data_IF_009015379128
#
_entry.id   IF_009015379128
#
_cell.length_a   1.000
_cell.length_b   1.000
_cell.length_c   1.000
_cell.angle_alpha   90.00
_cell.angle_beta   90.00
_cell.angle_gamma   90.00
#
_symmetry.space_group_name_H-M   'P 1'
#
loop_
_entity.id
_entity.type
_entity.pdbx_description
1 polymer ?
#
# COMPACT_ATOMS: atom_id res chain seq x y z
N UNK A 1 16.15 5.08 4.71
CA UNK A 1 17.36 4.82 2.94
C UNK A 1 19.01 5.69 3.59
N UNK A 2 19.11 6.97 4.14
CA UNK A 2 20.55 7.17 4.13
C UNK A 2 21.70 6.18 4.46
N UNK A 3 20.78 5.41 6.10
CA UNK A 3 21.52 4.49 7.05
C UNK A 3 22.00 3.24 5.28
N UNK A 4 21.26 2.75 4.62
CA UNK A 4 21.17 1.63 3.99
C UNK A 4 22.66 2.40 2.90
N UNK A 5 22.46 3.13 2.48
CA UNK A 5 23.51 4.11 1.64
C UNK A 5 24.71 4.44 2.14
N UNK A 6 24.39 4.18 3.36
CA UNK A 6 26.35 4.68 4.02
C UNK A 6 26.69 2.99 4.52
N UNK A 7 26.14 1.68 4.62
CA UNK A 7 26.34 0.60 4.98
C UNK A 7 26.80 -0.39 3.48
N UNK A 8 25.60 -0.17 2.29
CA UNK A 8 25.28 -0.87 1.55
C UNK A 8 26.05 -1.37 0.41
N UNK A 9 26.95 -2.03 0.08
CA UNK A 9 27.63 -1.81 -1.41
C UNK A 9 27.19 -3.03 -2.63
N UNK A 10 26.45 -3.60 -2.26
CA UNK A 10 25.81 -4.72 -2.73
C UNK A 10 24.23 -5.44 -2.67
N UNK A 11 23.63 -5.48 -3.84
CA UNK A 11 21.82 -5.56 -3.55
C UNK A 11 21.71 -6.85 -4.27
N UNK A 12 20.83 -7.81 -3.40
CA UNK A 12 20.17 -8.68 -4.17
C UNK A 12 18.49 -8.26 -4.21
N UNK A 13 17.80 -8.27 -5.51
CA UNK A 13 16.37 -7.92 -5.63
C UNK A 13 15.39 -9.19 -6.21
N UNK A 14 14.69 -9.12 -5.54
CA UNK A 14 13.95 -10.69 -5.83
C UNK A 14 12.83 -9.81 -6.51
N UNK A 15 12.74 -10.23 -8.12
CA UNK A 15 12.05 -10.23 -8.91
C UNK A 15 11.68 -11.03 -10.03
N UNK A 16 10.01 -11.52 -10.32
CA UNK A 16 9.55 -12.34 -11.15
C UNK A 16 10.28 -13.98 -11.02
N UNK A 17 10.25 -13.98 -9.54
CA UNK A 17 11.07 -15.41 -8.97
C UNK A 17 12.40 -15.71 -9.44
N UNK A 18 12.72 -14.69 -9.79
CA UNK A 18 15.07 -14.04 -10.32
C UNK A 18 15.49 -13.14 -9.22
N UNK A 19 16.61 -13.98 -8.84
CA UNK A 19 17.52 -12.85 -7.93
C UNK A 19 18.36 -12.25 -8.64
N UNK A 20 18.24 -11.10 -9.00
CA UNK A 20 18.86 -9.60 -9.60
C UNK A 20 20.28 -9.28 -8.75
N UNK A 21 21.23 -9.35 -8.81
CA UNK A 21 22.48 -8.50 -8.37
C UNK A 21 23.06 -7.02 -9.06
N UNK A 22 23.01 -6.24 -8.05
CA UNK A 22 23.13 -5.02 -8.00
C UNK A 22 24.67 -4.57 -7.02
N UNK A 23 25.25 -3.80 -8.07
CA UNK A 23 26.68 -3.30 -7.20
C UNK A 23 26.91 -1.47 -6.92
N UNK A 24 26.66 -1.52 -5.85
CA UNK A 24 26.36 -0.10 -5.56
C UNK A 24 25.36 -0.33 -4.18
N UNK A 25 25.42 1.21 -4.04
CA UNK A 25 24.50 1.53 -2.96
C UNK A 25 23.12 1.64 -3.57
N UNK A 26 22.20 2.34 -2.62
CA UNK A 26 20.67 1.91 -3.22
C UNK A 26 19.98 3.04 -3.63
N UNK A 27 20.76 4.24 -4.01
CA UNK A 27 20.08 5.29 -4.80
C UNK A 27 20.36 4.82 -6.03
N UNK A 28 22.27 4.35 -6.01
CA UNK A 28 22.15 3.70 -7.55
C UNK A 28 21.59 2.55 -8.10
N UNK A 29 21.28 1.40 -7.43
CA UNK A 29 20.30 0.67 -7.87
C UNK A 29 18.84 1.05 -8.04
N UNK A 30 18.71 2.11 -7.44
CA UNK A 30 17.08 2.48 -8.08
C UNK A 30 17.01 3.23 -9.30
N UNK A 31 18.19 3.57 -9.72
CA UNK A 31 19.11 4.80 -11.12
C UNK A 31 18.80 3.25 -12.25
N UNK A 32 19.62 2.25 -11.67
CA UNK A 32 20.00 1.26 -12.60
C UNK A 32 18.11 0.35 -13.27
N UNK A 33 17.62 -0.15 -11.75
CA UNK A 33 16.41 -0.54 -11.90
C UNK A 33 15.31 0.22 -13.00
N UNK A 34 15.33 1.51 -12.33
CA UNK A 34 14.55 2.56 -13.52
C UNK A 34 14.87 2.05 -14.84
N UNK A 35 15.92 2.28 -15.23
CA UNK A 35 16.56 2.30 -16.33
C UNK A 35 16.18 0.52 -16.98
N UNK A 36 16.17 -0.41 -16.11
CA UNK A 36 16.07 -1.68 -16.54
C UNK A 36 14.82 -1.89 -16.82
N UNK A 37 14.12 -1.44 -16.04
CA UNK A 37 12.31 -1.18 -16.16
C UNK A 37 11.79 -0.91 -17.42
N UNK A 38 12.13 0.17 -17.69
CA UNK A 38 12.06 1.43 -18.58
C UNK A 38 12.33 0.27 -20.15
N UNK A 39 13.69 -0.36 -19.99
CA UNK A 39 14.02 -0.77 -20.90
C UNK A 39 12.82 -2.07 -21.84
N UNK A 40 12.81 -2.89 -20.37
CA UNK A 40 12.14 -4.14 -20.65
C UNK A 40 10.56 -3.61 -21.28
N UNK A 41 10.05 -2.72 -20.40
CA UNK A 41 8.49 -2.09 -20.82
C UNK A 41 8.63 -1.87 -22.48
N UNK A 42 9.58 -1.47 -22.77
CA UNK A 42 9.78 -0.45 -24.15
C UNK A 42 9.81 -2.03 -25.41
N UNK A 43 10.57 -3.27 -24.50
CA UNK A 43 11.21 -3.81 -25.53
C UNK A 43 9.89 -4.68 -25.94
N UNK A 44 9.02 -4.98 -24.55
CA UNK A 44 7.89 -5.21 -24.16
C UNK A 44 6.75 -4.49 -25.44
N UNK A 45 6.56 -3.74 -25.42
CA UNK A 45 5.52 -2.62 -26.43
C UNK A 45 5.85 -2.96 -27.69
N UNK A 46 7.07 -3.23 -27.92
CA UNK A 46 7.74 -2.88 -29.29
C UNK A 46 7.38 -4.61 -29.66
N UNK A 47 7.67 -5.96 -28.94
CA UNK A 47 7.25 -7.32 -29.23
C UNK A 47 5.33 -7.17 -29.67
N UNK A 48 4.76 -6.55 -28.66
CA UNK A 48 3.37 -7.15 -28.66
C UNK A 48 2.82 -6.45 -30.24
N UNK A 49 3.77 -4.98 -30.53
CA UNK A 49 3.15 -4.43 -31.94
C UNK A 49 3.51 -5.32 -32.95
N UNK A 50 4.45 -5.90 -32.71
CA UNK A 50 4.86 -7.13 -33.60
C UNK A 50 3.85 -8.06 -33.95
N UNK A 51 3.83 -8.84 -32.86
CA UNK A 51 2.94 -9.63 -32.68
C UNK A 51 1.70 -9.46 -33.35
N UNK A 52 0.86 -8.11 -32.90
CA UNK A 52 -0.71 -7.79 -33.21
C UNK A 52 -0.20 -7.70 -34.85
N UNK A 53 0.49 -6.95 -35.72
CA UNK A 53 0.84 -7.17 -36.88
C UNK A 53 0.89 -8.27 -37.49
N UNK A 54 1.97 -9.74 -36.84
CA UNK A 54 1.41 -10.84 -37.30
C UNK A 54 0.23 -11.48 -37.50
N UNK A 55 -0.24 -11.21 -36.15
CA UNK A 55 -1.82 -11.92 -36.18
C UNK A 55 -2.52 -11.13 -37.04
N UNK A 56 -2.54 -10.05 -37.47
CA UNK A 56 -3.36 -9.32 -38.90
C UNK A 56 -2.68 -9.75 -39.84
N UNK A 57 -1.61 -9.70 -40.42
CA UNK A 57 -1.33 -10.56 -41.51
C UNK A 57 -1.49 -12.03 -41.47
N UNK A 58 -1.80 -13.00 -40.89
CA UNK A 58 -1.90 -14.07 -40.42
C UNK A 58 -3.53 -14.29 -40.78
N UNK A 59 -4.64 -13.32 -40.02
CA UNK A 59 -5.47 -13.34 -40.14
C UNK A 59 -6.40 -13.26 -42.05
N UNK A 60 -5.62 -11.88 -42.46
CA UNK A 60 -6.43 -11.92 -43.47
C UNK A 60 -5.97 -12.71 -44.58
N UNK A 61 -4.82 -13.40 -44.68
CA UNK A 61 -4.36 -13.94 -45.83
C UNK A 61 -3.97 -15.68 -45.71
N UNK A 62 -4.80 -16.30 -44.55
CA UNK A 62 -4.54 -17.29 -43.95
C UNK A 62 -5.29 -17.82 -45.28
N UNK A 63 -6.76 -17.57 -45.72
CA UNK A 63 -7.73 -18.20 -46.54
C UNK A 63 -7.43 -18.37 -47.87
N UNK A 64 -6.41 -17.21 -48.44
CA UNK A 64 -6.18 -16.91 -49.69
C UNK A 64 -4.95 -18.20 -50.05
N UNK A 65 -5.10 -19.08 -51.49
CA UNK A 65 -4.20 -19.48 -52.00
C UNK A 65 -3.21 -19.00 -52.47
N UNK A 66 -3.05 -17.74 -52.92
CA UNK A 66 -2.10 -17.25 -53.81
C UNK A 66 -0.80 -16.83 -52.11
N UNK A 67 -1.25 -16.34 -51.00
CA UNK A 67 -0.94 -15.76 -50.05
C UNK A 67 -0.84 -16.73 -48.68
N UNK A 68 -1.36 -18.34 -48.70
CA UNK A 68 -1.85 -18.56 -47.85
C UNK A 68 0.17 -19.05 -47.52
N UNK A 69 1.11 -19.49 -48.04
CA UNK A 69 2.46 -19.99 -47.98
C UNK A 69 3.09 -18.78 -46.80
N UNK A 70 2.95 -17.44 -47.43
CA UNK A 70 3.47 -16.81 -46.40
C UNK A 70 2.47 -16.48 -45.31
N UNK A 71 1.74 -16.33 -44.74
CA UNK A 71 0.32 -17.02 -44.02
C UNK A 71 1.55 -18.00 -43.22
N UNK A 72 1.32 -18.90 -43.12
CA UNK A 72 1.54 -19.94 -42.83
C UNK A 72 3.53 -19.67 -41.91
N UNK A 73 4.37 -19.52 -42.84
CA UNK A 73 5.27 -18.79 -42.08
C UNK A 73 5.33 -17.72 -41.60
N UNK A 74 4.78 -16.76 -41.45
CA UNK A 74 4.77 -15.69 -40.35
C UNK A 74 3.70 -16.28 -39.14
N UNK A 75 2.97 -17.10 -39.22
CA UNK A 75 2.22 -18.08 -37.89
C UNK A 75 3.71 -19.15 -37.43
N UNK A 76 4.29 -19.04 -38.14
CA UNK A 76 5.65 -20.62 -37.80
C UNK A 76 6.32 -19.42 -36.81
N UNK A 77 6.50 -18.06 -37.03
CA UNK A 77 7.40 -17.23 -36.48
C UNK A 77 6.59 -16.42 -35.35
N UNK A 78 5.35 -16.59 -34.90
CA UNK A 78 4.48 -16.14 -33.88
C UNK A 78 4.77 -17.50 -32.85
N UNK A 79 4.80 -18.97 -33.07
CA UNK A 79 4.93 -20.11 -32.55
C UNK A 79 5.66 -20.49 -31.79
N UNK A 80 6.89 -19.87 -32.76
CA UNK A 80 8.26 -20.02 -31.91
C UNK A 80 9.28 -19.01 -31.39
N UNK A 81 7.95 -17.80 -31.30
CA UNK A 81 8.20 -16.61 -30.35
C UNK A 81 8.75 -16.34 -29.02
N UNK A 82 10.06 -16.60 -28.24
CA UNK A 82 9.63 -16.17 -26.77
C UNK A 82 8.81 -14.57 -26.56
N UNK A 83 7.49 -14.87 -25.90
CA UNK A 83 6.74 -13.62 -25.24
C UNK A 83 7.42 -13.41 -24.15
N UNK A 84 7.72 -11.91 -24.04
CA UNK A 84 8.38 -11.09 -22.83
C UNK A 84 6.78 -10.74 -21.91
N UNK A 85 6.89 -11.70 -20.97
CA UNK A 85 5.59 -11.60 -20.00
C UNK A 85 6.30 -10.15 -19.02
N UNK A 86 5.74 -9.09 -18.91
CA UNK A 86 5.99 -8.37 -17.59
C UNK A 86 5.25 -8.69 -16.60
N UNK A 87 6.15 -8.41 -15.20
CA UNK A 87 5.00 -8.42 -14.14
C UNK A 87 3.91 -7.75 -14.08
N UNK A 88 2.72 -8.69 -13.35
CA UNK A 88 1.89 -8.09 -12.92
C UNK A 88 1.55 -6.61 -11.71
N UNK A 89 1.86 -5.61 -12.22
CA UNK A 89 1.86 -4.55 -11.52
C UNK A 89 1.06 -5.25 -10.45
N UNK A 90 1.27 -4.90 -8.92
CA UNK A 90 0.47 -4.72 -7.41
C UNK A 90 -0.56 -3.65 -8.16
N UNK A 91 -1.52 -3.81 -7.38
CA UNK A 91 -2.81 -2.81 -7.35
C UNK A 91 -2.32 -1.47 -6.73
N UNK A 92 -2.04 -0.76 -7.23
CA UNK A 92 -1.89 0.40 -6.17
C UNK A 92 -3.05 1.06 -5.47
N UNK A 93 -3.12 0.91 -4.17
CA UNK A 93 -4.19 1.38 -3.22
C UNK A 93 -4.37 2.64 -3.39
N UNK A 94 -5.74 2.34 -3.65
CA UNK A 94 -6.52 3.75 -3.63
C UNK A 94 -7.54 4.25 -2.20
N UNK A 95 -7.37 5.17 -1.55
CA UNK A 95 -7.56 5.35 -0.19
C UNK A 95 -8.53 6.57 -0.44
N UNK A 96 -10.38 6.54 -0.67
CA UNK A 96 -11.07 7.78 -0.59
C UNK A 96 -11.78 7.89 0.54
N UNK A 97 -11.59 8.39 1.72
CA UNK A 97 -12.35 8.84 2.79
C UNK A 97 -13.44 9.36 2.51
N UNK A 98 -14.79 9.02 3.04
CA UNK A 98 -16.23 9.86 3.36
C UNK A 98 -15.68 10.90 3.89
N UNK A 99 -16.12 12.16 3.12
CA UNK A 99 -16.42 12.58 4.65
C UNK A 99 -17.32 12.88 5.53
N UNK A 100 -17.18 12.69 6.53
CA UNK A 100 -18.06 13.13 7.85
C UNK A 100 -18.45 14.06 8.05
N UNK A 101 -19.53 14.51 8.76
CA UNK A 101 -20.60 15.36 9.44
C UNK A 101 -19.20 16.74 9.43
N UNK A 102 -19.33 17.86 9.18
CA UNK A 102 -18.03 18.63 9.61
C UNK A 102 -18.06 18.87 10.56
N UNK A 103 -16.84 18.30 12.09
CA UNK A 103 -16.11 19.03 12.98
C UNK A 103 -16.13 20.96 13.19
N UNK A 104 -16.48 21.13 14.53
CA UNK A 104 -16.38 21.74 15.45
C UNK A 104 -15.31 22.94 14.80
N UNK A 105 -15.05 24.20 15.14
CA UNK A 105 -13.87 24.85 15.53
C UNK A 105 -12.27 24.31 16.04
N UNK A 106 -12.68 23.24 16.79
CA UNK A 106 -11.37 22.58 17.60
C UNK A 106 -11.31 21.32 17.29
N UNK A 107 -10.38 20.63 17.16
CA UNK A 107 -10.33 19.23 16.94
C UNK A 107 -10.12 18.87 18.20
N UNK A 108 -8.97 19.00 19.14
CA UNK A 108 -9.07 18.88 20.28
C UNK A 108 -8.36 20.10 21.25
N UNK A 109 -8.48 20.18 22.48
CA UNK A 109 -7.73 20.75 23.56
C UNK A 109 -7.02 20.55 24.49
N UNK A 110 -5.82 20.23 24.82
CA UNK A 110 -5.24 20.11 26.85
C UNK A 110 -5.15 20.86 27.32
N UNK A 111 -5.06 21.31 28.76
CA UNK A 111 -5.14 21.38 30.03
C UNK A 111 -4.08 20.86 30.73
N UNK A 112 -3.42 21.63 31.15
CA UNK A 112 -2.20 20.91 31.90
C UNK A 112 -1.97 19.35 32.07
N UNK A 113 -1.98 18.99 30.95
CA UNK A 113 -2.06 17.59 29.89
C UNK A 113 -0.51 16.81 30.57
N UNK A 114 -0.85 15.79 31.72
CA UNK A 114 0.51 15.12 31.89
C UNK A 114 0.15 13.49 31.72
N UNK A 115 1.02 13.17 30.70
CA UNK A 115 0.78 11.82 30.06
C UNK A 115 1.78 10.92 30.65
N UNK A 116 1.73 9.63 31.28
CA UNK A 116 2.04 8.69 31.69
C UNK A 116 1.43 7.52 31.70
N UNK A 117 2.20 6.43 32.36
CA UNK A 117 1.54 5.10 32.79
C UNK A 117 1.74 5.19 34.22
N UNK A 118 3.21 4.83 35.04
CA UNK A 118 3.20 4.68 36.54
C UNK A 118 3.86 5.94 36.55
N UNK A 119 4.29 6.61 36.17
CA UNK A 119 5.36 7.91 36.33
C UNK A 119 5.07 9.03 35.34
N UNK A 120 5.22 10.15 35.43
CA UNK A 120 4.81 11.05 34.07
C UNK A 120 5.72 10.86 33.43
N UNK A 121 5.66 11.09 31.99
CA UNK A 121 6.85 11.31 30.98
C UNK A 121 6.71 12.54 30.15
N UNK A 122 5.94 13.38 31.05
CA UNK A 122 6.16 14.54 30.37
C UNK A 122 5.79 15.87 31.48
N UNK A 123 5.93 17.26 31.94
CA UNK A 123 5.40 18.49 31.79
C UNK A 123 3.85 18.57 31.32
N UNK A 124 3.59 19.39 32.33
CA UNK A 124 2.43 19.75 31.79
C UNK A 124 2.11 20.21 30.47
N UNK A 125 1.31 19.84 29.48
CA UNK A 125 1.45 20.14 28.48
C UNK A 125 0.45 20.74 27.63
N UNK A 126 0.14 21.84 27.26
CA UNK A 126 -1.19 22.57 26.60
C UNK A 126 -0.95 22.63 24.83
N UNK A 127 -1.88 22.02 24.54
CA UNK A 127 -2.06 21.57 23.36
C UNK A 127 -3.17 22.20 22.20
N UNK A 128 -3.46 22.76 21.43
CA UNK A 128 -4.48 22.88 20.63
C UNK A 128 -4.32 22.04 19.18
N UNK A 129 -5.53 22.13 18.64
CA UNK A 129 -5.19 21.95 16.94
C UNK A 129 -7.39 21.95 16.97
N UNK A 130 -6.72 23.34 15.40
CA UNK A 130 -7.84 23.37 14.77
C UNK A 130 -8.93 22.74 13.57
N UNK A 131 -9.45 22.80 13.11
CA UNK A 131 -9.88 22.04 11.53
C UNK A 131 -9.36 22.42 10.65
N UNK A 132 -8.41 21.68 9.67
CA UNK A 132 -8.12 21.83 8.41
C UNK A 132 -6.18 21.64 9.25
N UNK A 133 -6.34 21.85 9.85
CA UNK A 133 -4.78 21.78 10.82
C UNK A 133 -3.75 20.36 10.53
N UNK A 134 -2.46 19.83 10.09
CA UNK A 134 -1.67 19.02 9.87
C UNK A 134 -0.51 18.68 10.67
N UNK A 135 -1.03 18.19 12.08
CA UNK A 135 0.32 18.24 13.61
C UNK A 135 1.53 16.79 13.16
N UNK A 136 2.23 17.60 13.45
CA UNK A 136 3.93 16.04 13.61
C UNK A 136 4.36 16.37 14.91
N UNK A 137 4.04 15.26 15.43
CA UNK A 137 5.11 14.90 16.75
C UNK A 137 6.03 14.32 16.37
N UNK A 138 7.41 15.06 16.30
CA UNK A 138 8.53 14.64 16.40
C UNK A 138 9.33 14.50 17.82
N UNK A 139 10.71 13.83 17.53
CA UNK A 139 11.22 13.55 19.01
C UNK A 139 12.20 12.22 18.51
N UNK A 140 13.08 11.68 19.97
CA UNK A 140 13.73 10.44 19.73
C UNK A 140 12.93 9.26 20.62
N UNK A 141 13.00 8.09 19.83
CA UNK A 141 12.36 7.09 20.67
C UNK A 141 12.12 7.08 21.90
N UNK A 142 10.92 5.89 22.06
CA UNK A 142 10.63 6.25 23.89
C UNK A 142 10.12 7.72 24.63
N UNK A 143 10.59 8.54 23.68
CA UNK A 143 10.13 10.09 24.47
C UNK A 143 8.18 10.42 24.81
N UNK A 144 7.49 9.21 24.63
CA UNK A 144 6.57 9.78 25.01
C UNK A 144 4.98 10.04 23.69
N UNK A 145 5.60 10.03 22.19
CA UNK A 145 5.18 10.62 21.30
C UNK A 145 3.31 9.25 21.25
N UNK A 146 3.64 8.64 20.83
CA UNK A 146 2.51 7.39 20.95
C UNK A 146 1.61 7.69 22.27
N UNK A 147 2.22 7.69 23.37
CA UNK A 147 1.64 7.86 24.61
C UNK A 147 0.78 8.90 24.62
N UNK A 148 1.12 10.26 23.65
CA UNK A 148 0.68 11.91 24.25
C UNK A 148 -0.92 10.94 23.26
N UNK A 149 -0.48 10.86 21.81
CA UNK A 149 -1.85 10.21 21.09
C UNK A 149 -2.80 9.26 21.73
N UNK A 150 -2.44 8.09 21.91
CA UNK A 150 -3.12 7.63 22.79
C UNK A 150 -3.74 8.10 23.86
N UNK A 151 -3.79 9.10 25.19
CA UNK A 151 -3.93 10.16 26.20
C UNK A 151 -5.27 10.78 25.04
N UNK A 152 -4.57 11.45 24.32
CA UNK A 152 -5.50 12.23 23.55
C UNK A 152 -6.53 11.57 22.76
N UNK A 153 -6.56 10.48 22.52
CA UNK A 153 -7.73 9.48 21.91
C UNK A 153 -8.68 9.11 23.22
N UNK A 154 -7.82 9.27 24.45
CA UNK A 154 -8.87 8.40 25.83
C UNK A 154 -8.48 7.07 25.66
N UNK A 155 -7.45 6.42 24.65
CA UNK A 155 -7.21 4.90 24.87
C UNK A 155 -6.52 4.75 25.87
N UNK A 156 -5.73 5.75 26.79
CA UNK A 156 -5.31 5.48 28.15
C UNK A 156 -4.75 6.55 29.18
N UNK A 157 -5.31 6.38 30.12
CA UNK A 157 -5.75 7.49 31.04
C UNK A 157 -4.46 8.35 31.22
N UNK A 158 -5.00 9.77 31.71
CA UNK A 158 -4.26 10.79 31.80
C UNK A 158 -3.15 10.93 33.30
N UNK A 159 -2.30 11.04 33.64
CA UNK A 159 -2.00 11.54 34.91
C UNK A 159 -2.30 12.80 36.07
N UNK A 160 -2.44 13.63 34.82
CA UNK A 160 -3.10 14.94 35.19
C UNK A 160 -3.48 15.82 34.00
N UNK A 161 -4.28 16.79 34.24
CA UNK A 161 -4.72 17.88 33.32
C UNK A 161 -6.03 17.03 32.56
N UNK A 162 -6.51 17.65 31.29
CA UNK A 162 -7.64 17.62 31.02
C UNK A 162 -7.35 17.29 29.20
N UNK A 163 -8.10 16.68 28.48
CA UNK A 163 -8.19 16.42 27.38
C UNK A 163 -9.67 16.84 26.48
N UNK A 164 -9.91 18.22 25.96
CA UNK A 164 -11.37 18.52 25.32
C UNK A 164 -11.27 17.75 24.09
N UNK A 165 -12.28 17.07 23.15
CA UNK A 165 -12.48 16.80 22.31
C UNK A 165 -13.37 17.42 21.51
N UNK A 166 -12.92 17.94 20.10
CA UNK A 166 -14.18 18.53 19.82
C UNK A 166 -15.42 18.07 18.99
N UNK A 167 -16.32 18.85 18.95
CA UNK A 167 -18.01 18.18 18.33
C UNK A 167 -17.51 17.47 17.05
N UNK A 168 -18.57 16.26 16.70
CA UNK A 168 -18.92 15.69 15.63
C UNK A 168 -17.31 15.09 15.27
N UNK A 169 -16.49 14.99 16.05
CA UNK A 169 -15.65 14.08 15.55
C UNK A 169 -15.78 12.84 14.90
N UNK A 170 -15.36 12.41 13.68
CA UNK A 170 -15.34 10.86 13.63
C UNK A 170 -13.37 10.50 13.58
N UNK A 171 -13.01 9.81 14.70
CA UNK A 171 -11.57 9.48 14.61
C UNK A 171 -11.33 7.97 14.04
N UNK A 172 -10.15 8.24 13.09
CA UNK A 172 -9.77 6.87 12.84
C UNK A 172 -8.22 6.85 13.24
N UNK A 173 -7.76 5.88 13.84
CA UNK A 173 -6.61 5.57 14.46
C UNK A 173 -5.72 4.43 14.25
N UNK A 174 -4.80 5.07 13.63
CA UNK A 174 -3.62 3.81 12.46
C UNK A 174 -2.36 3.38 13.53
N UNK A 175 -2.38 2.54 13.66
CA UNK A 175 -1.38 1.68 14.69
C UNK A 175 -0.22 1.11 13.78
N UNK A 176 0.57 1.01 14.42
CA UNK A 176 1.79 0.21 14.06
C UNK A 176 1.68 -0.80 13.95
N UNK A 177 1.20 -1.31 14.79
CA UNK A 177 1.21 -2.66 15.15
C UNK A 177 -0.12 -3.47 15.02
N UNK A 178 -0.53 -4.16 14.34
CA UNK A 178 -1.74 -4.65 14.44
C UNK A 178 -1.70 -6.38 15.14
N UNK A 179 -3.14 -6.37 16.14
CA UNK A 179 -2.88 -7.73 16.53
C UNK A 179 -2.99 -8.83 15.91
N UNK A 180 -2.21 -9.89 15.44
CA UNK A 180 -1.19 -10.96 15.17
C UNK A 180 -1.98 -12.49 14.80
N UNK A 181 -3.66 -12.32 16.06
CA UNK A 181 -3.85 -13.56 16.36
C UNK A 181 -5.64 -13.13 16.18
N UNK A 182 -5.99 -12.52 14.91
CA UNK A 182 -7.30 -12.92 14.17
C UNK A 182 -7.04 -13.48 13.21
N UNK A 183 -8.16 -14.92 13.84
CA UNK A 183 -8.63 -16.08 13.11
C UNK A 183 -9.55 -15.76 12.00
N UNK A 184 -10.29 -14.63 11.69
CA UNK A 184 -11.61 -14.20 10.97
C UNK A 184 -11.00 -13.98 9.14
N UNK A 185 -11.56 -14.13 8.77
CA UNK A 185 -10.66 -13.74 6.89
C UNK A 185 -10.96 -12.07 7.39
N UNK A 186 -9.96 -11.58 5.95
CA UNK A 186 -10.00 -9.93 5.91
C UNK A 186 -11.57 -9.79 5.65
N UNK A 187 -12.56 -10.41 4.64
CA UNK A 187 -13.70 -10.34 4.47
C UNK A 187 -14.78 -10.02 6.05
N UNK A 188 -14.90 -11.22 6.54
CA UNK A 188 -15.35 -11.41 7.78
C UNK A 188 -15.08 -10.05 8.62
N UNK A 189 -14.03 -10.11 8.60
CA UNK A 189 -13.21 -8.80 9.72
C UNK A 189 -13.92 -7.11 9.37
N UNK A 190 -13.61 -7.06 8.12
CA UNK A 190 -14.11 -6.20 7.46
C UNK A 190 -16.03 -5.75 8.07
N UNK A 191 -16.52 -7.06 7.69
CA UNK A 191 -18.02 -7.40 7.53
C UNK A 191 -18.56 -7.04 8.89
N UNK A 192 -17.87 -7.50 9.67
CA UNK A 192 -18.32 -7.45 11.48
C UNK A 192 -18.20 -5.78 11.95
N UNK A 193 -17.28 -4.95 11.38
CA UNK A 193 -17.71 -3.54 11.75
C UNK A 193 -18.16 -2.87 10.93
N UNK A 194 -18.76 -3.27 9.61
CA UNK A 194 -19.52 -2.41 8.52
C UNK A 194 -20.89 -3.51 8.08
N UNK A 195 -21.71 -3.93 9.28
CA UNK A 195 -22.55 -4.91 8.92
C UNK A 195 -23.73 -4.59 7.42
N UNK A 196 -23.58 -3.06 7.38
CA UNK A 196 -24.63 -3.05 6.71
C UNK A 196 -24.07 -2.78 5.12
N UNK A 197 -23.01 -3.12 4.80
CA UNK A 197 -22.31 -3.06 3.34
C UNK A 197 -22.86 -4.82 3.03
N UNK A 198 -23.09 -4.78 2.05
CA UNK A 198 -23.47 -5.78 0.94
C UNK A 198 -21.50 -6.29 1.06
N UNK A 199 -22.14 -8.09 0.48
CA UNK A 199 -20.55 -8.40 0.80
C UNK A 199 -19.72 -8.05 -1.00
N UNK A 200 -20.61 -7.25 -2.04
CA UNK A 200 -19.47 -7.04 -2.62
C UNK A 200 -18.92 -5.64 -2.62
N UNK A 201 -20.21 -4.82 -1.88
CA UNK A 201 -19.09 -3.49 -1.34
C UNK A 201 -18.34 -3.51 -0.54
N UNK A 202 -18.08 -4.62 0.46
CA UNK A 202 -16.39 -5.11 1.29
C UNK A 202 -15.75 -5.50 0.60
N UNK A 203 -15.85 -6.82 -0.67
CA UNK A 203 -14.91 -7.17 -1.59
C UNK A 203 -14.35 -5.80 -2.11
N UNK A 204 -15.12 -4.92 -2.84
CA UNK A 204 -14.62 -3.62 -3.34
C UNK A 204 -13.99 -2.99 -2.65
N UNK A 205 -14.31 -2.84 -1.34
CA UNK A 205 -13.43 -1.48 -0.58
C UNK A 205 -11.89 -2.42 -0.67
N UNK A 206 -12.21 -3.55 -0.02
CA UNK A 206 -10.13 -4.12 0.32
C UNK A 206 -9.76 -4.14 -0.94
N UNK A 207 -10.70 -4.53 -1.94
CA UNK A 207 -9.89 -4.46 -3.10
C UNK A 207 -9.38 -3.10 -3.99
N UNK A 208 -10.30 -2.15 -3.50
CA UNK A 208 -9.37 -0.76 -3.70
C UNK A 208 -8.41 -0.27 -2.75
N UNK A 209 -8.01 -0.81 -1.63
CA UNK A 209 -7.12 -0.85 -0.80
C UNK A 209 -5.49 -2.02 -1.06
N UNK A 210 -5.83 -2.81 -2.28
CA UNK A 210 -5.09 -3.31 -2.94
C UNK A 210 -4.74 -4.76 -2.16
N UNK A 211 -5.66 -5.41 -2.25
CA UNK A 211 -5.80 -6.79 -1.43
C UNK A 211 -6.44 -7.46 -2.66
N UNK A 212 -5.38 -8.80 -2.94
CA UNK A 212 -6.11 -9.44 -4.05
C UNK A 212 -7.23 -10.34 -3.41
N UNK A 213 -8.21 -11.13 -4.72
CA UNK A 213 -9.07 -11.88 -4.20
C UNK A 213 -8.53 -12.87 -2.96
N UNK A 214 -7.01 -13.02 -3.29
CA UNK A 214 -6.78 -14.45 -2.29
C UNK A 214 -6.52 -14.07 -0.71
N UNK A 215 -6.36 -12.72 -0.80
CA UNK A 215 -5.60 -11.76 0.36
C UNK A 215 -7.29 -11.85 1.02
N UNK A 216 -8.19 -11.37 0.16
CA UNK A 216 -9.71 -11.11 1.07
C UNK A 216 -10.34 -12.39 1.54
N UNK A 217 -9.50 -13.44 0.96
CA UNK A 217 -10.28 -14.60 1.28
C UNK A 217 -9.42 -15.59 2.46
N UNK A 218 -8.50 -14.76 2.51
CA UNK A 218 -7.71 -15.54 3.69
C UNK A 218 -7.26 -14.83 4.85
N UNK A 219 -7.20 -15.55 6.18
CA UNK A 219 -7.46 -15.69 7.67
C UNK A 219 -6.60 -13.85 7.91
N UNK A 220 -6.73 -13.02 8.35
CA UNK A 220 -5.94 -12.06 8.47
C UNK A 220 -4.38 -12.35 9.09
N UNK A 221 -4.64 -12.96 9.95
CA UNK A 221 -3.11 -13.34 10.76
C UNK A 221 -2.10 -14.66 9.74
N UNK A 222 -2.50 -14.35 8.44
CA UNK A 222 -1.77 -15.15 7.22
C UNK A 222 -1.17 -14.22 6.39
N UNK A 223 -1.91 -12.68 6.56
CA UNK A 223 -0.80 -11.77 6.11
C UNK A 223 0.44 -11.22 6.43
N UNK A 224 0.72 -10.81 5.45
CA UNK A 224 2.13 -9.83 5.95
C UNK A 224 1.45 -8.43 6.49
N UNK A 225 2.28 -7.70 7.47
CA UNK A 225 2.14 -6.71 8.23
C UNK A 225 1.49 -5.19 7.36
N UNK A 226 2.41 -5.34 6.20
CA UNK A 226 1.76 -4.44 5.01
C UNK A 226 0.20 -4.86 4.63
N UNK A 227 -0.07 -5.59 4.32
CA UNK A 227 -1.36 -6.35 4.23
C UNK A 227 -2.63 -6.15 5.39
N UNK A 228 -2.34 -6.48 6.42
CA UNK A 228 -2.60 -6.45 7.33
C UNK A 228 -3.06 -4.76 7.62
N UNK A 229 -2.31 -4.03 7.59
CA UNK A 229 -2.39 -2.23 7.51
C UNK A 229 -2.77 -2.09 6.90
N UNK A 230 -3.65 -2.76 5.21
CA UNK A 230 -4.92 -2.25 4.71
C UNK A 230 -5.75 -2.76 4.64
N UNK A 231 -5.86 -3.31 5.67
CA UNK A 231 -7.37 -3.95 6.50
C UNK A 231 -8.19 -2.77 7.03
#
# INVERSE_FOLDING_TARGET
IPFLNSVVNLIYHMDNQQLNRYVGDYDKFQEVYAVKKAQLEAAYNRQQKEIAQLKDFVARNKARVSTRNMAMSRQKKLDKMDVIELAAEKPKPEFHFKEARVPGRYIFKTSELVIGYDEPLSVPLNVEMERGEKLVLTGANGIGKTTLLKSILGLIPVLGGSVELGDYLEIGYFEQEMSQDIETTCLEELWQEFPAYSQYEARSALAKCGLTTKHIESKVKVLSGGEQAKL
#
